data_IF_738059556277
#
_entry.id   IF_738059556277
#
_cell.length_a   1.000
_cell.length_b   1.000
_cell.length_c   1.000
_cell.angle_alpha   90.00
_cell.angle_beta   90.00
_cell.angle_gamma   90.00
#
_symmetry.space_group_name_H-M   'P 1'
#
loop_
_entity.id
_entity.type
_entity.pdbx_description
1 polymer ?
#
# COMPACT_ATOMS: atom_id res chain seq x y z
N UNK A 1 -39.14 2.55 27.59
CA UNK A 1 -39.18 3.51 26.43
C UNK A 1 -37.78 3.98 26.05
N UNK A 2 -36.39 3.40 27.07
CA UNK A 2 -35.42 3.49 26.58
C UNK A 2 -34.50 2.38 25.74
N UNK A 3 -35.09 1.05 24.99
CA UNK A 3 -34.29 0.47 24.41
C UNK A 3 -34.22 0.80 22.87
N UNK A 4 -35.35 1.67 22.57
CA UNK A 4 -35.54 2.19 21.27
C UNK A 4 -34.68 2.94 20.62
N UNK A 5 -33.97 3.43 21.68
CA UNK A 5 -33.16 4.99 21.34
C UNK A 5 -31.64 4.44 21.44
N UNK A 6 -31.50 3.11 22.17
CA UNK A 6 -30.31 2.45 22.10
C UNK A 6 -30.13 2.09 21.22
N UNK A 7 -31.05 1.06 20.06
CA UNK A 7 -31.46 -0.15 19.31
C UNK A 7 -30.52 1.07 17.94
N UNK A 8 -31.43 2.50 18.14
CA UNK A 8 -30.78 3.17 17.10
C UNK A 8 -29.15 3.46 16.79
N UNK A 9 -28.58 4.01 18.16
CA UNK A 9 -27.81 4.36 18.43
C UNK A 9 -26.74 3.49 18.10
N UNK A 10 -26.53 1.92 17.89
CA UNK A 10 -26.12 0.70 17.62
C UNK A 10 -26.03 0.92 16.42
N UNK A 11 -27.13 0.83 15.72
CA UNK A 11 -27.35 0.62 14.54
C UNK A 11 -26.68 2.17 13.57
N UNK A 12 -26.61 3.40 13.75
CA UNK A 12 -25.89 3.85 13.54
C UNK A 12 -24.30 4.12 13.57
N UNK A 13 -23.88 3.09 15.29
CA UNK A 13 -22.46 3.15 15.01
C UNK A 13 -22.02 2.07 14.01
N UNK A 14 -22.84 1.12 13.74
CA UNK A 14 -22.97 0.09 13.36
C UNK A 14 -22.69 0.26 10.96
N UNK A 15 -23.88 1.09 10.92
CA UNK A 15 -23.21 1.81 9.97
C UNK A 15 -22.32 2.66 9.51
N UNK A 16 -21.97 3.35 10.80
CA UNK A 16 -20.67 3.98 10.38
C UNK A 16 -18.85 3.23 10.49
N UNK A 17 -19.12 1.91 10.92
CA UNK A 17 -18.08 1.11 11.01
C UNK A 17 -18.14 0.26 10.17
N UNK A 18 -19.38 -0.09 8.89
CA UNK A 18 -19.04 -0.21 7.54
C UNK A 18 -19.03 1.00 6.25
N UNK A 19 -18.92 1.77 6.92
CA UNK A 19 -18.38 2.53 5.90
C UNK A 19 -16.79 2.76 5.29
N UNK A 20 -15.39 2.34 6.07
CA UNK A 20 -14.33 2.72 5.47
C UNK A 20 -13.29 1.50 5.85
N UNK A 21 -13.50 0.30 4.87
CA UNK A 21 -12.76 -0.80 4.78
C UNK A 21 -11.85 -0.17 3.24
N UNK A 22 -10.95 0.26 3.36
CA UNK A 22 -10.11 0.18 2.52
C UNK A 22 -9.93 -0.68 1.53
N UNK A 23 -10.16 -0.92 0.17
CA UNK A 23 -9.67 -2.37 -0.42
C UNK A 23 -8.74 -3.14 -0.43
N UNK A 24 -7.55 -2.55 0.05
CA UNK A 24 -6.11 -2.48 0.05
C UNK A 24 -5.76 -2.12 1.20
N UNK A 25 -4.91 -2.85 2.11
CA UNK A 25 -3.16 -2.55 3.39
C UNK A 25 -2.43 -3.01 2.89
N UNK A 26 -1.10 -1.84 3.59
CA UNK A 26 -0.19 -2.14 3.75
C UNK A 26 1.05 -2.09 4.73
N UNK A 27 1.80 -3.20 4.88
CA UNK A 27 2.35 -2.99 6.06
C UNK A 27 3.86 -2.80 5.50
N UNK A 28 4.57 -2.14 6.24
CA UNK A 28 5.96 -2.08 5.71
C UNK A 28 7.40 -2.39 6.97
N UNK A 29 8.21 -2.97 6.53
CA UNK A 29 8.91 -3.90 7.53
C UNK A 29 10.81 -3.47 7.14
N UNK A 30 11.10 -2.86 8.03
CA UNK A 30 12.45 -2.15 7.75
C UNK A 30 13.14 -3.49 7.65
N UNK A 31 14.22 -3.78 6.64
CA UNK A 31 15.22 -5.00 6.02
C UNK A 31 16.08 -4.59 6.43
N UNK A 32 17.06 -3.52 6.56
CA UNK A 32 18.17 -2.58 6.29
C UNK A 32 17.89 -1.13 6.64
N UNK A 33 19.36 -0.98 7.54
CA UNK A 33 19.55 0.87 7.04
C UNK A 33 21.21 0.75 7.43
N UNK A 34 21.98 2.02 6.72
CA UNK A 34 23.79 1.91 6.99
C UNK A 34 23.53 3.70 6.79
N UNK A 35 24.51 4.40 6.94
CA UNK A 35 25.14 5.65 6.56
C UNK A 35 26.25 5.19 5.55
N UNK A 36 26.44 6.26 4.28
CA UNK A 36 27.12 6.35 3.83
C UNK A 36 27.97 7.66 3.55
N UNK A 37 28.84 8.21 3.67
CA UNK A 37 29.13 9.49 3.53
C UNK A 37 28.43 10.74 3.93
N UNK A 38 27.36 10.62 4.93
CA UNK A 38 27.01 11.89 6.17
C UNK A 38 25.50 11.32 5.72
N UNK A 39 25.04 10.59 4.96
CA UNK A 39 23.70 10.19 4.37
C UNK A 39 23.41 9.06 5.13
N UNK A 40 22.35 8.90 6.12
CA UNK A 40 21.43 7.78 6.01
C UNK A 40 20.48 7.36 5.00
N UNK A 41 21.03 5.71 4.83
CA UNK A 41 19.58 5.24 4.11
C UNK A 41 19.42 3.79 4.35
N UNK A 42 17.94 3.59 3.80
CA UNK A 42 17.10 2.27 4.91
C UNK A 42 16.40 1.15 3.51
N UNK A 43 16.48 0.19 3.85
CA UNK A 43 15.81 -0.74 2.85
C UNK A 43 14.60 -1.29 3.52
N UNK A 44 13.18 -0.97 2.59
CA UNK A 44 11.87 -1.76 2.72
C UNK A 44 11.46 -2.57 2.50
N UNK A 45 10.84 -3.81 3.17
CA UNK A 45 10.19 -4.75 2.72
C UNK A 45 8.65 -4.29 2.41
N UNK A 46 7.56 -3.60 1.25
CA UNK A 46 6.31 -3.40 1.47
C UNK A 46 5.73 -5.07 1.07
N UNK A 47 4.23 -4.91 2.26
CA UNK A 47 3.33 -5.89 1.70
C UNK A 47 2.09 -5.42 1.61
N UNK A 48 1.83 -5.48 0.11
CA UNK A 48 0.41 -5.00 -0.17
C UNK A 48 -0.54 -6.04 -0.25
N UNK A 49 -2.20 -6.15 0.20
CA UNK A 49 -2.67 -7.08 0.76
C UNK A 49 -4.27 -6.80 0.33
N UNK A 50 -4.72 -7.63 -0.75
CA UNK A 50 -5.84 -7.00 -1.18
C UNK A 50 -7.30 -7.98 0.00
N UNK A 51 -7.34 -6.54 0.57
CA UNK A 51 -8.57 -6.52 1.89
C UNK A 51 -9.45 -6.36 1.19
N UNK A 52 -10.22 -6.20 -0.11
CA UNK A 52 -11.63 -6.77 -0.46
C UNK A 52 -11.55 -8.31 -0.98
N UNK A 53 -13.32 -8.59 -1.39
CA UNK A 53 -13.56 -9.67 -1.93
C UNK A 53 -13.36 -10.14 -3.58
N UNK A 54 -12.84 -9.31 -3.81
CA UNK A 54 -12.55 -9.45 -5.69
C UNK A 54 -11.12 -9.61 -6.35
N UNK A 55 -10.49 -10.01 -6.71
CA UNK A 55 -9.06 -10.02 -7.43
C UNK A 55 -8.95 -8.55 -8.15
N UNK A 56 -7.91 -7.93 -7.39
CA UNK A 56 -7.18 -6.65 -7.81
C UNK A 56 -6.49 -7.19 -9.10
N UNK A 57 -6.81 -6.59 -10.34
CA UNK A 57 -5.83 -7.06 -11.90
C UNK A 57 -4.58 -5.99 -11.72
N UNK A 58 -5.07 -4.45 -11.27
CA UNK A 58 -4.07 -3.51 -11.35
C UNK A 58 -4.18 -2.67 -10.11
N UNK A 59 -3.66 -2.03 -9.82
CA UNK A 59 -3.69 -0.84 -8.71
C UNK A 59 -2.42 -0.22 -8.88
N UNK A 60 -2.24 1.91 -9.31
CA UNK A 60 -1.30 2.18 -9.15
C UNK A 60 -1.04 2.90 -7.80
N UNK A 61 0.17 2.54 -7.44
CA UNK A 61 0.83 2.83 -6.07
C UNK A 61 1.45 3.97 -6.33
N UNK A 62 1.12 5.25 -5.31
CA UNK A 62 1.69 6.49 -5.58
C UNK A 62 2.49 6.78 -4.23
N UNK A 63 3.98 6.86 -4.58
CA UNK A 63 4.90 7.51 -3.03
C UNK A 63 4.79 8.64 -2.52
N UNK A 64 4.21 8.89 -1.74
CA UNK A 64 3.96 10.10 -1.37
C UNK A 64 5.02 11.06 -0.67
N UNK A 65 4.78 10.91 0.68
CA UNK A 65 5.51 11.47 2.13
C UNK A 65 6.61 10.36 2.35
N UNK A 66 8.24 11.36 2.79
CA UNK A 66 9.10 9.69 2.88
C UNK A 66 9.82 9.50 1.75
N UNK A 67 9.29 9.65 0.60
CA UNK A 67 9.45 8.79 -0.76
C UNK A 67 10.74 9.07 -1.48
N UNK A 68 11.81 9.20 -0.94
CA UNK A 68 13.28 9.54 -1.61
C UNK A 68 14.17 8.33 -2.17
N UNK A 69 13.58 8.22 -3.05
CA UNK A 69 14.53 7.10 -3.72
C UNK A 69 15.90 7.20 -3.69
N UNK A 70 17.31 6.65 -3.83
CA UNK A 70 18.51 6.80 -3.41
C UNK A 70 18.78 7.09 -4.89
N UNK A 71 18.54 5.78 -5.47
CA UNK A 71 19.16 5.71 -7.52
C UNK A 71 18.13 6.18 -7.84
N UNK A 72 16.54 6.82 -7.76
CA UNK A 72 15.72 7.22 -8.41
C UNK A 72 14.90 5.65 -8.67
N UNK A 73 14.53 5.49 -9.95
CA UNK A 73 13.60 4.57 -9.91
C UNK A 73 14.06 2.90 -10.14
N UNK A 74 15.39 2.74 -9.98
CA UNK A 74 16.20 1.22 -9.96
C UNK A 74 16.11 0.87 -8.74
N UNK A 75 15.80 2.08 -7.65
CA UNK A 75 16.67 1.15 -5.68
C UNK A 75 14.73 1.03 -5.39
N UNK A 76 13.89 0.93 -6.70
CA UNK A 76 12.49 -0.20 -6.36
C UNK A 76 11.84 -1.23 -7.06
N UNK A 77 11.80 -1.92 -6.61
CA UNK A 77 11.52 -3.41 -7.29
C UNK A 77 10.41 -4.01 -6.88
N UNK A 78 9.93 -5.45 -7.66
CA UNK A 78 8.36 -5.90 -7.59
C UNK A 78 6.94 -4.71 -7.61
N UNK A 79 7.09 -3.69 -8.51
CA UNK A 79 6.44 -2.65 -9.59
C UNK A 79 7.16 -2.49 -10.14
N UNK A 80 6.17 -1.96 -11.74
CA UNK A 80 6.92 -1.44 -12.64
C UNK A 80 6.49 0.30 -12.48
N UNK A 81 7.99 0.83 -12.98
CA UNK A 81 7.48 2.38 -12.88
C UNK A 81 6.25 2.91 -14.17
N UNK A 82 4.92 3.27 -14.11
CA UNK A 82 4.52 4.49 -14.50
C UNK A 82 5.41 5.68 -15.14
N UNK A 83 5.63 6.92 -13.89
CA UNK A 83 5.91 8.15 -14.20
C UNK A 83 6.41 8.43 -13.05
N UNK A 84 7.54 8.92 -12.58
CA UNK A 84 8.19 9.47 -11.16
C UNK A 84 7.79 8.89 -10.58
N UNK A 85 6.70 9.38 -9.36
CA UNK A 85 6.73 8.54 -8.24
C UNK A 85 4.99 7.14 -8.49
N UNK A 86 4.66 7.42 -9.63
CA UNK A 86 3.67 6.32 -9.55
C UNK A 86 4.19 5.27 -10.23
N UNK A 87 3.47 3.80 -9.77
CA UNK A 87 3.90 2.64 -9.84
C UNK A 87 2.85 1.99 -10.13
N UNK A 88 3.04 0.46 -10.98
CA UNK A 88 1.67 -0.33 -10.91
C UNK A 88 2.27 -1.39 -11.04
N UNK A 89 1.48 -2.85 -10.88
CA UNK A 89 2.00 -4.22 -10.69
C UNK A 89 2.58 -4.70 -11.69
N UNK A 90 3.58 -5.41 -11.60
CA UNK A 90 4.48 -5.98 -12.38
C UNK A 90 3.54 -6.96 -13.52
N UNK A 91 3.96 -7.07 -14.52
CA UNK A 91 3.25 -7.96 -15.70
C UNK A 91 2.57 -9.07 -15.05
N UNK A 92 3.68 -9.81 -14.78
CA UNK A 92 3.12 -11.32 -14.31
C UNK A 92 2.58 -11.02 -13.46
N UNK A 93 2.18 -10.16 -12.33
CA UNK A 93 0.98 -10.09 -11.75
C UNK A 93 -0.18 -9.94 -12.21
N UNK A 94 -0.20 -8.40 -13.07
CA UNK A 94 -1.29 -8.11 -13.30
C UNK A 94 -1.81 -9.11 -14.58
N UNK A 95 -1.45 -10.46 -14.99
CA UNK A 95 -1.99 -11.46 -15.51
C UNK A 95 -2.40 -12.55 -14.91
N UNK A 96 -2.46 -12.19 -13.91
CA UNK A 96 -3.39 -13.06 -12.92
C UNK A 96 -4.21 -12.12 -11.35
N UNK A 97 -4.16 -11.48 -11.24
CA UNK A 97 -4.50 -10.44 -9.99
C UNK A 97 -3.78 -11.04 -8.88
N UNK A 98 -3.87 -9.68 -7.74
CA UNK A 98 -3.86 -9.99 -6.57
C UNK A 98 -5.48 -10.41 -6.09
N UNK A 99 -5.68 -11.35 -5.76
CA UNK A 99 -6.66 -12.89 -5.36
C UNK A 99 -6.81 -12.20 -4.26
N UNK A 100 -8.63 -12.14 -4.15
CA UNK A 100 -8.90 -11.59 -2.98
C UNK A 100 -8.33 -12.71 -1.49
N UNK A 101 -7.84 -11.63 -0.58
CA UNK A 101 -7.60 -12.12 0.94
C UNK A 101 -5.61 -12.55 0.46
N UNK A 102 -5.84 -12.03 -0.66
CA UNK A 102 -3.93 -12.54 -0.74
C UNK A 102 -3.33 -11.19 -1.00
N UNK A 103 -1.88 -11.24 -0.95
CA UNK A 103 -0.83 -10.60 -0.87
C UNK A 103 0.22 -10.28 -1.41
N UNK A 104 0.69 -9.23 -2.43
CA UNK A 104 1.70 -9.09 -2.82
C UNK A 104 3.30 -8.76 -2.11
N UNK A 105 4.27 -8.62 -2.80
CA UNK A 105 5.41 -7.61 -2.17
C UNK A 105 6.16 -7.45 -2.52
N UNK A 106 6.85 -5.63 -2.48
CA UNK A 106 7.76 -5.34 -3.04
C UNK A 106 8.62 -4.13 -2.40
N UNK A 107 9.14 -3.57 -3.00
CA UNK A 107 10.58 -2.94 -1.83
C UNK A 107 11.39 -1.79 -2.40
N UNK A 108 11.71 -1.26 -1.48
CA UNK A 108 12.54 -0.31 -1.88
C UNK A 108 13.87 0.25 -1.66
N UNK A 109 14.93 1.23 -1.61
CA UNK A 109 15.93 2.00 -0.94
C UNK A 109 15.44 3.47 -0.78
N UNK A 110 15.47 3.76 0.55
CA UNK A 110 15.35 5.53 0.96
C UNK A 110 16.63 5.98 1.00
N UNK A 111 15.72 7.16 1.26
CA UNK A 111 17.44 7.86 1.76
C UNK A 111 16.75 8.64 3.12
N UNK A 112 17.61 7.97 3.73
CA UNK A 112 16.62 8.60 5.32
C UNK A 112 16.55 7.05 6.46
N UNK A 113 15.84 7.09 7.21
CA UNK A 113 15.48 6.00 8.21
C UNK A 113 14.10 5.79 8.52
N UNK A 114 12.86 6.99 7.72
CA UNK A 114 11.85 6.54 7.93
C UNK A 114 11.16 6.15 6.73
N UNK A 115 9.88 5.41 6.88
CA UNK A 115 9.21 4.65 6.00
C UNK A 115 8.44 6.16 5.01
N UNK A 116 8.48 5.37 3.51
CA UNK A 116 7.62 6.00 2.43
C UNK A 116 6.30 6.22 2.75
N UNK A 117 5.60 6.77 2.52
CA UNK A 117 3.86 6.67 2.72
C UNK A 117 3.25 6.44 1.40
N UNK A 118 2.53 5.84 1.10
CA UNK A 118 2.08 5.09 0.05
C UNK A 118 0.22 5.31 -0.38
N UNK A 119 0.12 6.47 -1.57
CA UNK A 119 -1.35 6.49 -1.81
C UNK A 119 -1.68 5.26 -2.70
N UNK A 120 -3.07 4.95 -2.66
CA UNK A 120 -3.79 3.84 -4.42
C UNK A 120 -4.72 4.73 -4.94
N UNK A 121 -4.69 4.11 -5.98
CA UNK A 121 -5.39 4.94 -6.35
C UNK A 121 -5.62 4.21 -8.04
N UNK A 122 -6.57 4.27 -8.96
CA UNK A 122 -6.66 4.08 -10.45
C UNK A 122 -7.02 2.37 -10.26
N UNK A 123 -7.98 1.80 -9.31
CA UNK A 123 -7.74 -0.20 -9.12
C UNK A 123 -8.74 -0.18 -9.89
N UNK A 124 -8.31 -1.52 -10.18
CA UNK A 124 -8.71 -2.67 -11.45
C UNK A 124 -9.21 -3.72 -11.04
N UNK A 125 -10.25 -4.42 -11.16
CA UNK A 125 -10.86 -5.91 -10.74
C UNK A 125 -11.03 -6.61 -12.17
N UNK A 126 -11.34 -7.87 -11.81
CA UNK A 126 -11.38 -8.58 -12.62
C UNK A 126 -12.81 -9.13 -12.83
#
# INVERSE_FOLDING_TARGET
MFYKQFLCFALVLAVFSCAMAADVSIVQSQQAAWEDKGSGFSIWEVTLSNDCGRTIKDITIVGEKNFNLRNGTTDIWGVDCLTGHRFHLPSYVRDHGIAAKSSIKFGYINIGYQNAEFSFCETQYM
#
